data_IF_048188508955
#
_entry.id   IF_048188508955
#
_cell.length_a   1.000
_cell.length_b   1.000
_cell.length_c   1.000
_cell.angle_alpha   90.00
_cell.angle_beta   90.00
_cell.angle_gamma   90.00
#
_symmetry.space_group_name_H-M   'P 1'
#
loop_
_entity.id
_entity.type
_entity.pdbx_description
1 polymer ?
#
# COMPACT_ATOMS: atom_id res chain seq x y z
N UNK A 1 -22.53 -3.46 7.33
CA UNK A 1 -21.62 -4.17 8.39
C UNK A 1 -20.52 -2.57 7.82
N UNK A 2 -20.19 -1.72 8.94
CA UNK A 2 -19.09 -0.62 8.53
C UNK A 2 -17.98 -1.21 9.06
N UNK A 3 -17.17 -0.90 7.54
CA UNK A 3 -15.27 -1.34 7.81
C UNK A 3 -14.67 -0.37 8.55
N UNK A 4 -13.80 -0.47 9.60
CA UNK A 4 -12.39 0.76 9.72
C UNK A 4 -11.77 0.49 8.72
N UNK A 5 -11.54 1.35 7.77
CA UNK A 5 -10.52 1.49 6.72
C UNK A 5 -9.27 2.32 6.86
N UNK A 6 -8.43 2.06 7.42
CA UNK A 6 -7.19 2.97 7.81
C UNK A 6 -6.96 4.24 6.85
N UNK A 7 -6.25 4.94 6.74
CA UNK A 7 -5.57 6.19 5.89
C UNK A 7 -4.05 6.88 6.45
N UNK A 8 -3.22 7.25 5.85
CA UNK A 8 -2.20 7.44 6.45
C UNK A 8 -1.77 8.30 5.36
N UNK A 9 -0.24 9.56 5.84
CA UNK A 9 0.49 10.24 4.87
C UNK A 9 1.10 9.50 4.57
N UNK A 10 1.24 9.90 2.84
CA UNK A 10 2.53 9.51 1.87
C UNK A 10 3.55 10.65 1.57
N UNK A 11 4.63 10.30 1.13
CA UNK A 11 6.03 11.37 1.00
C UNK A 11 6.79 11.97 1.69
N UNK A 12 7.65 12.72 1.58
CA UNK A 12 8.76 13.33 2.58
C UNK A 12 8.02 14.41 3.71
N UNK A 13 7.15 15.09 2.17
CA UNK A 13 6.60 16.49 2.84
C UNK A 13 4.63 15.94 3.47
N UNK A 14 4.32 14.95 2.95
CA UNK A 14 3.13 14.33 3.11
C UNK A 14 2.28 15.17 2.19
N UNK A 15 2.50 15.10 0.93
CA UNK A 15 2.03 15.60 -0.39
C UNK A 15 1.04 14.79 -0.87
N UNK A 16 1.14 13.58 0.11
CA UNK A 16 0.18 12.77 -0.86
C UNK A 16 -0.79 12.34 0.61
N UNK A 17 -1.83 11.40 0.46
CA UNK A 17 -2.74 10.81 0.88
C UNK A 17 -3.23 9.32 0.37
N UNK A 18 -2.64 8.52 1.62
CA UNK A 18 -3.33 7.08 1.37
C UNK A 18 -4.39 6.26 1.79
N UNK A 19 -5.24 5.71 1.68
CA UNK A 19 -6.22 5.13 2.33
C UNK A 19 -6.78 4.07 1.12
N UNK A 20 -7.33 3.00 2.67
CA UNK A 20 -7.58 1.46 1.56
C UNK A 20 -9.30 1.67 1.22
N UNK A 21 -10.07 0.52 0.84
CA UNK A 21 -11.18 0.70 0.76
C UNK A 21 -11.84 -0.70 0.80
N UNK A 22 -13.26 -0.72 1.25
CA UNK A 22 -14.09 -1.51 1.06
C UNK A 22 -13.95 -2.54 -0.44
N UNK A 23 -13.59 -2.20 -1.14
CA UNK A 23 -13.63 -2.66 -3.14
C UNK A 23 -12.50 -3.48 -2.87
N UNK A 24 -11.63 -3.46 -2.20
CA UNK A 24 -9.99 -4.42 -2.45
C UNK A 24 -9.43 -2.95 -3.14
N UNK A 25 -9.42 -1.82 -3.16
CA UNK A 25 -8.08 -1.29 -3.45
C UNK A 25 -7.94 -0.51 -2.22
N UNK A 26 -6.76 0.00 -2.74
CA UNK A 26 -6.30 1.42 -1.72
C UNK A 26 -6.45 2.54 -3.24
N UNK A 27 -6.43 3.83 -2.44
CA UNK A 27 -5.72 5.35 -3.60
C UNK A 27 -5.39 6.01 -3.03
N UNK A 28 -4.38 6.22 -3.42
CA UNK A 28 -3.47 7.75 -3.51
C UNK A 28 -4.19 8.51 -4.06
N UNK A 29 -4.35 9.41 -3.30
CA UNK A 29 -4.54 11.29 -3.26
C UNK A 29 -3.42 11.93 -3.63
N UNK A 30 -3.08 12.91 -4.43
CA UNK A 30 -2.51 14.14 -4.35
C UNK A 30 -2.98 15.88 -3.41
N UNK A 31 -2.03 15.97 -2.22
CA UNK A 31 -2.79 16.60 -1.55
C UNK A 31 -2.97 18.11 -2.32
N UNK A 32 -2.38 18.74 -3.19
CA UNK A 32 -2.51 20.02 -3.38
C UNK A 32 -3.94 20.10 -4.72
N UNK A 33 -4.07 19.38 -5.41
CA UNK A 33 -5.34 19.25 -6.51
C UNK A 33 -6.62 17.92 -6.14
N UNK A 34 -6.12 17.70 -4.76
CA UNK A 34 -7.29 17.12 -4.27
C UNK A 34 -7.73 15.64 -5.06
N UNK A 35 -6.87 15.21 -6.25
CA UNK A 35 -7.23 14.36 -7.20
C UNK A 35 -6.38 12.88 -6.78
N UNK A 36 -7.23 12.03 -7.23
CA UNK A 36 -6.72 10.22 -7.32
C UNK A 36 -5.52 10.54 -8.31
N UNK A 37 -4.18 10.27 -7.69
CA UNK A 37 -3.37 10.44 -8.63
C UNK A 37 -2.98 8.39 -9.18
N UNK A 38 -3.71 7.69 -8.41
CA UNK A 38 -3.75 6.34 -8.70
C UNK A 38 -4.47 5.88 -7.34
N UNK A 39 -4.98 4.35 -7.89
CA UNK A 39 -5.36 3.22 -7.02
C UNK A 39 -4.53 1.91 -7.66
N UNK A 40 -4.58 0.95 -6.89
CA UNK A 40 -3.93 -0.50 -6.82
C UNK A 40 -4.78 -1.63 -6.03
N UNK A 41 -4.97 -2.56 -6.99
CA UNK A 41 -5.78 -3.86 -6.08
C UNK A 41 -5.15 -4.16 -5.20
N UNK A 42 -5.23 -4.31 -4.11
CA UNK A 42 -4.76 -4.88 -2.84
C UNK A 42 -4.78 -6.16 -2.10
N UNK A 43 -6.82 -6.09 -2.41
CA UNK A 43 -6.72 -7.24 -1.85
C UNK A 43 -8.06 -7.63 -2.68
N UNK A 44 -8.17 -8.87 -3.28
CA UNK A 44 -8.97 -9.68 -4.09
C UNK A 44 -10.13 -10.18 -3.61
N UNK A 45 -10.15 -10.72 -2.24
CA UNK A 45 -11.47 -11.24 -1.71
C UNK A 45 -11.83 -10.20 -0.94
N UNK A 46 -11.54 -9.01 -0.45
CA UNK A 46 -12.55 -7.57 -0.01
C UNK A 46 -11.23 -6.58 0.97
N UNK A 47 -12.14 -6.40 1.57
CA UNK A 47 -11.72 -4.99 2.19
C UNK A 47 -10.05 -4.61 2.18
N UNK A 48 -9.81 -3.24 2.53
CA UNK A 48 -8.14 -3.01 3.07
C UNK A 48 -8.15 -2.72 3.95
N UNK A 49 -8.25 -3.33 5.12
CA UNK A 49 -8.33 -2.65 6.53
C UNK A 49 -7.45 -1.48 6.80
N UNK A 50 -6.00 -2.20 6.57
CA UNK A 50 -4.95 -1.55 7.35
C UNK A 50 -3.70 -0.92 5.69
N UNK A 51 -3.32 0.35 5.99
CA UNK A 51 -2.60 0.87 5.37
C UNK A 51 -1.53 1.86 5.88
N UNK A 52 -0.12 1.36 5.31
CA UNK A 52 0.72 1.84 6.87
C UNK A 52 2.23 2.15 5.56
N UNK A 53 2.58 4.08 5.91
CA UNK A 53 3.48 4.74 5.03
C UNK A 53 4.95 4.13 5.77
N UNK A 54 5.73 3.49 5.07
CA UNK A 54 7.38 3.68 5.86
C UNK A 54 7.88 4.87 6.09
N UNK A 55 8.33 5.80 7.03
CA UNK A 55 8.55 6.89 7.72
C UNK A 55 9.63 7.56 6.62
N UNK A 56 10.11 6.90 5.74
CA UNK A 56 11.52 7.82 4.74
C UNK A 56 11.57 6.74 3.95
N UNK A 57 11.02 5.62 3.11
CA UNK A 57 11.37 4.88 1.74
C UNK A 57 10.30 5.18 0.88
N UNK A 58 10.08 4.86 0.05
CA UNK A 58 8.71 5.40 -0.65
C UNK A 58 8.30 3.71 -0.79
N UNK A 59 7.88 3.24 0.29
CA UNK A 59 7.13 1.86 0.03
C UNK A 59 5.90 2.22 1.23
N UNK A 60 4.90 1.34 0.99
CA UNK A 60 3.48 0.93 1.54
C UNK A 60 3.66 -0.24 1.81
N UNK A 61 3.03 -0.87 3.12
CA UNK A 61 2.12 -1.71 3.29
C UNK A 61 1.07 -1.58 3.70
N UNK A 62 0.40 -2.97 2.86
CA UNK A 62 -1.30 -3.24 3.23
C UNK A 62 -1.40 -4.54 4.01
N UNK A 63 -2.92 -4.43 4.28
CA UNK A 63 -3.31 -5.93 4.78
C UNK A 63 -4.77 -5.72 5.01
N UNK A 64 -6.02 -6.61 4.59
CA UNK A 64 -7.06 -6.90 4.25
C UNK A 64 -7.81 -7.82 4.74
N UNK A 65 -8.83 -8.81 4.44
CA UNK A 65 -8.93 -10.10 4.52
C UNK A 65 -8.23 -11.16 4.11
N UNK A 66 -6.92 -10.90 3.25
CA UNK A 66 -6.74 -12.01 2.78
C UNK A 66 -6.18 -12.61 3.98
N UNK A 67 -5.23 -13.51 3.97
CA UNK A 67 -4.18 -14.84 4.47
C UNK A 67 -2.83 -14.08 4.81
N UNK A 68 -2.76 -12.56 3.97
CA UNK A 68 -1.49 -12.04 3.40
C UNK A 68 -1.34 -10.51 3.45
N UNK A 69 -0.03 -10.29 3.90
CA UNK A 69 0.28 -9.16 3.52
C UNK A 69 1.04 -8.75 2.66
N UNK A 70 0.41 -7.05 1.92
CA UNK A 70 1.30 -6.90 0.44
C UNK A 70 2.24 -5.59 0.59
N UNK A 71 3.35 -5.66 -0.19
CA UNK A 71 4.56 -4.78 0.39
C UNK A 71 4.68 -3.67 -1.00
N UNK A 72 4.18 -2.67 -1.33
CA UNK A 72 4.47 -1.92 -2.66
C UNK A 72 5.52 -0.85 -2.20
N UNK A 73 6.30 -0.90 -3.34
CA UNK A 73 7.17 -0.44 -3.88
C UNK A 73 7.15 -0.01 -5.26
N UNK A 74 8.34 1.40 -5.58
CA UNK A 74 8.25 1.77 -6.92
C UNK A 74 8.94 0.62 -7.48
N UNK A 75 8.73 0.62 -8.78
CA UNK A 75 9.27 -0.34 -10.44
C UNK A 75 10.23 0.15 -10.25
N UNK A 76 11.73 -0.16 -10.75
CA UNK A 76 12.86 0.53 -10.99
C UNK A 76 12.19 0.59 -12.74
N UNK A 77 12.33 2.10 -13.16
CA UNK A 77 12.17 2.03 -14.41
C UNK A 77 12.79 1.18 -15.67
N UNK A 78 13.74 0.20 -15.36
CA UNK A 78 14.74 -0.20 -16.19
C UNK A 78 13.34 -1.59 -16.42
N UNK A 79 12.48 -2.24 -15.64
CA UNK A 79 11.69 -3.26 -15.61
C UNK A 79 10.10 -2.60 -16.48
N UNK A 80 10.11 -1.37 -16.67
CA UNK A 80 9.17 -1.24 -16.91
C UNK A 80 8.52 -1.31 -18.46
N UNK A 81 8.30 -2.39 -18.65
CA UNK A 81 8.09 -2.87 -19.99
C UNK A 81 6.65 -2.03 -20.71
N UNK A 82 7.30 -1.79 -22.25
CA UNK A 82 6.59 -0.79 -23.05
C UNK A 82 4.86 -1.21 -23.22
N UNK A 83 4.37 -0.87 -21.43
CA UNK A 83 3.00 -0.68 -22.16
C UNK A 83 2.53 0.75 -22.03
N UNK A 84 2.26 1.34 -22.73
CA UNK A 84 1.87 2.62 -23.26
C UNK A 84 1.00 3.17 -22.46
N UNK A 85 -0.34 2.45 -21.80
CA UNK A 85 -1.44 2.75 -20.57
C UNK A 85 -0.48 3.18 -19.41
N UNK A 86 0.43 3.17 -18.86
CA UNK A 86 0.66 3.36 -17.97
C UNK A 86 1.54 4.61 -17.51
N UNK A 87 1.14 5.69 -17.49
CA UNK A 87 0.97 7.23 -16.70
C UNK A 87 1.21 7.28 -15.51
N UNK A 88 0.76 6.07 -14.70
CA UNK A 88 0.72 5.96 -13.29
C UNK A 88 1.90 5.28 -12.12
N UNK A 89 2.10 6.12 -11.18
CA UNK A 89 3.69 5.61 -10.66
C UNK A 89 3.47 3.95 -10.03
N UNK A 90 4.70 3.61 -11.22
CA UNK A 90 4.60 2.57 -11.50
C UNK A 90 4.63 1.62 -9.75
N UNK A 91 4.11 1.11 -9.16
CA UNK A 91 4.70 0.41 -8.08
C UNK A 91 3.79 -1.16 -8.06
N UNK A 92 5.36 -1.85 -7.66
CA UNK A 92 5.50 -3.67 -8.10
C UNK A 92 4.56 -3.97 -6.18
N UNK A 93 4.17 -5.10 -6.31
CA UNK A 93 3.64 -5.62 -5.08
C UNK A 93 4.62 -6.81 -4.90
N UNK A 94 4.81 -7.13 -3.82
CA UNK A 94 5.08 -8.60 -3.78
C UNK A 94 4.54 -9.14 -2.48
N UNK A 95 4.05 -10.34 -2.59
CA UNK A 95 2.86 -10.90 -1.64
C UNK A 95 3.97 -11.73 -0.44
N UNK A 96 3.42 -11.36 1.02
CA UNK A 96 4.50 -11.90 1.41
C UNK A 96 3.44 -13.22 2.90
N UNK A 97 3.98 -14.23 2.77
CA UNK A 97 2.89 -15.01 3.55
C UNK A 97 2.80 -14.81 5.30
N UNK A 98 2.25 -14.59 6.07
CA UNK A 98 1.25 -14.45 6.93
C UNK A 98 2.10 -15.23 7.97
N UNK A 99 3.18 -16.47 7.88
CA UNK A 99 3.44 -17.78 8.58
C UNK A 99 4.85 -16.96 8.75
N UNK A 100 5.37 -15.97 7.47
CA UNK A 100 6.96 -15.12 7.78
C UNK A 100 6.97 -14.31 9.09
N UNK A 101 5.62 -13.92 9.32
CA UNK A 101 5.68 -13.29 10.71
C UNK A 101 5.06 -14.04 11.70
N UNK A 102 4.91 -15.35 11.86
CA UNK A 102 4.53 -16.18 13.19
C UNK A 102 5.99 -16.44 14.14
N UNK A 103 6.67 -15.79 13.78
CA UNK A 103 7.88 -15.52 14.63
C UNK A 103 7.89 -14.31 15.31
N UNK A 104 6.76 -13.29 14.88
CA UNK A 104 7.05 -12.21 15.92
C UNK A 104 5.38 -11.85 16.28
N UNK A 105 5.24 -12.82 17.22
CA UNK A 105 4.55 -12.01 18.34
C UNK A 105 5.87 -11.39 18.96
N UNK A 106 6.91 -11.47 18.50
CA UNK A 106 7.83 -10.35 18.92
C UNK A 106 7.43 -8.72 18.33
N UNK A 107 7.79 -8.07 19.23
CA UNK A 107 8.52 -6.51 18.93
C UNK A 107 8.48 -6.04 17.27
N UNK A 108 8.21 -6.80 16.26
CA UNK A 108 9.15 -6.34 15.57
C UNK A 108 8.04 -5.72 13.88
N UNK A 109 6.85 -6.00 14.05
CA UNK A 109 5.73 -5.43 13.09
C UNK A 109 6.16 -4.14 13.61
N UNK A 110 6.43 -3.49 14.89
CA UNK A 110 7.15 -1.73 14.84
C UNK A 110 8.18 -1.56 14.39
N UNK A 111 8.91 -2.64 14.14
CA UNK A 111 10.29 -2.07 13.45
C UNK A 111 10.19 -1.88 11.76
N UNK A 112 9.50 -2.58 11.28
CA UNK A 112 9.10 -2.23 9.59
C UNK A 112 8.56 -0.76 9.44
N UNK A 113 8.07 -0.11 10.36
CA UNK A 113 7.69 0.90 10.26
C UNK A 113 7.38 1.62 12.18
N UNK A 114 8.85 2.45 11.86
CA UNK A 114 9.03 2.87 13.29
C UNK A 114 8.01 4.02 14.00
#
# INVERSE_FOLDING_TARGET
MQTIVGATFFGPNSEYVVSGSDDGYFYLWDRESEGIIQWLHADIDGAVNVIESHPTLPVLASAGLDYDFKIWTPLCPLFAEQDETINHLKYASTKVHSDVLRLRHSRLAKAFFP
#
